data_IF_012934949108
#
_entry.id   IF_012934949108
#
_cell.length_a   1.000
_cell.length_b   1.000
_cell.length_c   1.000
_cell.angle_alpha   90.00
_cell.angle_beta   90.00
_cell.angle_gamma   90.00
#
_symmetry.space_group_name_H-M   'P 1'
#
loop_
_entity.id
_entity.type
_entity.pdbx_description
1 polymer ?
#
# COMPACT_ATOMS: atom_id res chain seq x y z
N UNK A 1 2.96 -7.41 -34.17
CA UNK A 1 3.10 -6.05 -33.96
C UNK A 1 4.54 -6.78 -32.42
N UNK A 2 5.41 -6.12 -32.39
CA UNK A 2 6.11 -6.33 -31.15
C UNK A 2 5.74 -5.16 -30.07
N UNK A 3 5.70 -5.68 -29.17
CA UNK A 3 5.03 -5.23 -27.72
C UNK A 3 6.60 -4.66 -27.18
N UNK A 4 6.56 -2.80 -27.59
CA UNK A 4 7.91 -2.64 -27.03
C UNK A 4 7.76 -2.55 -25.38
N UNK A 5 8.68 -3.32 -24.35
CA UNK A 5 8.77 -3.15 -23.34
C UNK A 5 9.36 -2.00 -22.80
N UNK A 6 8.41 -1.74 -22.04
CA UNK A 6 8.81 -0.41 -21.37
C UNK A 6 9.54 -0.74 -19.86
N UNK A 7 10.78 -1.00 -20.07
CA UNK A 7 11.51 -1.58 -18.83
C UNK A 7 12.41 -0.56 -17.79
N UNK A 8 12.07 -0.02 -17.04
CA UNK A 8 13.02 0.88 -16.52
C UNK A 8 14.05 0.12 -15.71
N UNK A 9 15.12 0.56 -15.86
CA UNK A 9 15.87 -0.30 -14.74
C UNK A 9 16.65 0.77 -13.82
N UNK A 10 16.79 0.47 -12.48
CA UNK A 10 17.42 1.36 -11.47
C UNK A 10 18.73 0.97 -10.76
N UNK A 11 19.28 1.58 -10.31
CA UNK A 11 20.55 1.48 -9.35
C UNK A 11 20.21 1.83 -8.19
N UNK A 12 20.57 0.81 -6.88
CA UNK A 12 20.60 0.44 -5.59
C UNK A 12 20.35 2.18 -5.41
N UNK A 13 21.53 2.91 -6.24
CA UNK A 13 21.55 4.34 -5.77
C UNK A 13 20.58 5.16 -6.03
N UNK A 14 20.04 4.79 -6.96
CA UNK A 14 18.46 6.21 -7.69
C UNK A 14 17.51 5.65 -6.62
N UNK A 15 17.26 4.49 -6.31
CA UNK A 15 16.08 3.86 -5.26
C UNK A 15 16.62 4.15 -3.86
N UNK A 16 17.39 4.54 -3.78
CA UNK A 16 18.10 5.12 -2.07
C UNK A 16 17.63 6.56 -2.00
N UNK A 17 17.92 7.10 -3.32
CA UNK A 17 18.02 9.09 -3.19
C UNK A 17 16.46 9.02 -3.87
N UNK A 18 15.44 8.14 -4.26
CA UNK A 18 14.31 8.56 -3.96
C UNK A 18 13.07 8.40 -3.01
N UNK A 19 13.96 7.10 -2.23
CA UNK A 19 13.08 6.92 -0.27
C UNK A 19 13.00 7.99 0.55
N UNK A 20 14.02 9.17 0.11
CA UNK A 20 13.65 10.10 0.95
C UNK A 20 12.10 10.95 0.96
N UNK A 21 11.72 10.85 -0.04
CA UNK A 21 10.19 11.70 0.05
C UNK A 21 9.63 10.90 -0.05
N UNK A 22 9.30 9.89 1.45
CA UNK A 22 8.11 8.85 1.72
C UNK A 22 6.91 9.78 1.81
N UNK A 23 5.81 9.91 0.74
CA UNK A 23 4.55 10.77 0.86
C UNK A 23 3.70 10.05 2.04
N UNK A 24 3.96 9.31 3.23
CA UNK A 24 3.31 8.64 3.97
C UNK A 24 4.25 8.72 5.30
N UNK A 25 3.48 9.25 6.22
CA UNK A 25 4.04 9.65 7.44
C UNK A 25 3.66 8.17 8.16
N UNK A 26 4.94 7.58 8.17
CA UNK A 26 5.42 6.17 8.68
C UNK A 26 5.46 6.21 9.85
N UNK A 27 5.96 7.46 10.34
CA UNK A 27 5.54 8.08 11.98
C UNK A 27 4.03 7.89 12.99
N UNK A 28 3.30 8.56 12.09
CA UNK A 28 1.61 8.53 12.60
C UNK A 28 1.20 6.98 12.08
N UNK A 29 1.39 6.23 11.11
CA UNK A 29 1.24 4.84 11.38
C UNK A 29 1.72 4.12 11.94
N UNK A 30 2.76 3.74 12.26
CA UNK A 30 3.15 3.46 14.11
C UNK A 30 2.77 3.66 15.06
N UNK A 31 2.11 5.05 15.10
CA UNK A 31 1.78 5.45 16.36
C UNK A 31 -0.04 5.08 16.45
N UNK A 32 -0.19 4.43 15.28
CA UNK A 32 -1.68 4.08 15.87
C UNK A 32 -1.87 2.76 16.70
N UNK A 33 -3.02 2.62 17.50
CA UNK A 33 -2.54 1.46 18.06
C UNK A 33 -3.46 0.38 17.30
N UNK A 34 -3.67 -0.93 17.40
CA UNK A 34 -4.52 -1.97 16.38
C UNK A 34 -6.05 -1.50 16.74
N UNK A 35 -6.60 -1.21 17.77
CA UNK A 35 -7.63 -0.98 18.38
C UNK A 35 -7.80 0.57 17.52
N UNK A 36 -7.22 1.55 17.96
CA UNK A 36 -7.92 2.91 16.91
C UNK A 36 -7.41 2.41 15.44
N UNK A 37 -6.76 1.12 14.85
CA UNK A 37 -7.06 0.93 13.41
C UNK A 37 -8.43 0.51 13.36
N UNK A 38 -8.85 -0.69 13.82
CA UNK A 38 -9.57 -1.37 13.81
C UNK A 38 -11.20 -0.69 13.60
N UNK A 39 -11.14 0.51 14.86
CA UNK A 39 -12.37 1.61 14.79
C UNK A 39 -12.21 2.17 13.45
N UNK A 40 -11.11 2.91 13.08
CA UNK A 40 -11.06 3.81 11.81
C UNK A 40 -11.95 2.34 10.88
N UNK A 41 -11.43 1.50 10.84
CA UNK A 41 -11.51 0.51 9.23
C UNK A 41 -13.43 0.22 9.81
N UNK A 42 -13.84 0.01 10.74
CA UNK A 42 -15.13 0.16 11.35
C UNK A 42 -15.78 1.49 10.87
N UNK A 43 -15.54 2.26 11.60
CA UNK A 43 -16.06 3.99 10.70
C UNK A 43 -16.21 4.43 9.64
N UNK A 44 -15.30 3.62 8.48
CA UNK A 44 -15.23 3.53 6.76
C UNK A 44 -16.39 3.13 6.49
N UNK A 45 -17.08 3.85 5.94
CA UNK A 45 -18.55 4.06 4.87
C UNK A 45 -18.09 3.30 3.83
N UNK A 46 -17.08 2.78 3.23
CA UNK A 46 -17.10 2.01 2.15
C UNK A 46 -16.39 0.86 2.33
N UNK A 47 -15.80 0.63 3.96
CA UNK A 47 -15.53 -0.47 4.56
C UNK A 47 -16.96 -1.34 4.63
N UNK A 48 -17.77 -0.42 5.70
CA UNK A 48 -19.11 -1.39 5.75
C UNK A 48 -19.49 -2.96 5.04
N UNK A 49 -19.94 -2.19 4.07
CA UNK A 49 -20.04 -3.39 2.83
C UNK A 49 -19.26 -4.42 2.20
N UNK A 50 -18.03 -4.17 2.59
CA UNK A 50 -16.75 -4.93 2.20
C UNK A 50 -16.64 -5.88 2.63
N UNK A 51 -17.60 -7.04 2.28
CA UNK A 51 -16.77 -8.63 2.41
C UNK A 51 -16.17 -9.18 1.60
N UNK A 52 -15.04 -9.46 1.55
CA UNK A 52 -13.93 -9.74 0.41
C UNK A 52 -13.88 -11.21 1.37
N UNK A 53 -13.94 -12.03 -0.10
CA UNK A 53 -13.95 -13.22 0.31
C UNK A 53 -12.10 -13.55 -0.20
N UNK A 54 -12.03 -13.89 1.02
CA UNK A 54 -10.49 -13.82 1.36
C UNK A 54 -9.92 -14.83 0.78
N UNK A 55 -10.95 -16.09 0.54
CA UNK A 55 -10.43 -17.62 0.36
C UNK A 55 -10.24 -17.15 -1.05
N UNK A 56 -10.49 -16.63 -2.04
CA UNK A 56 -10.93 -16.49 -3.48
C UNK A 56 -9.55 -15.55 -3.61
N UNK A 57 -8.92 -14.39 -2.82
CA UNK A 57 -8.03 -13.78 -2.77
C UNK A 57 -6.60 -14.89 -3.77
N UNK A 58 -6.27 -14.09 -4.69
CA UNK A 58 -4.85 -14.40 -5.29
C UNK A 58 -4.04 -13.36 -5.12
N UNK A 59 -2.86 -13.24 -4.63
CA UNK A 59 -1.87 -12.49 -4.92
C UNK A 59 -1.05 -13.00 -6.70
N UNK A 60 -1.57 -11.67 -7.61
CA UNK A 60 -1.29 -11.75 -8.81
C UNK A 60 0.10 -10.81 -9.14
#
# INVERSE_FOLDING_TARGET
>A
MKSDKNIKSYTAAELKAERADSRTDLTKADAVTDEELERRIAEDEDERDLKPDWTRARLV
#
